data_IF_409555846404
#
_entry.id   IF_409555846404
#
_cell.length_a   1.000
_cell.length_b   1.000
_cell.length_c   1.000
_cell.angle_alpha   90.00
_cell.angle_beta   90.00
_cell.angle_gamma   90.00
#
_symmetry.space_group_name_H-M   'P 1'
#
loop_
_entity.id
_entity.type
_entity.pdbx_description
1 polymer ?
#
# COMPACT_ATOMS: atom_id res chain seq x y z
N UNK A 1 0.75 -53.50 -49.19
CA UNK A 1 -0.01 -52.66 -48.71
C UNK A 1 -0.05 -52.47 -46.86
N UNK A 2 1.16 -52.00 -46.39
CA UNK A 2 1.40 -51.93 -44.88
C UNK A 2 1.39 -51.15 -44.85
N UNK A 3 0.26 -49.91 -43.61
CA UNK A 3 0.73 -49.01 -43.26
C UNK A 3 1.41 -48.68 -41.89
N UNK A 4 2.24 -48.29 -42.46
CA UNK A 4 3.35 -47.64 -40.72
C UNK A 4 2.39 -46.29 -40.14
N UNK A 5 1.77 -46.90 -39.12
CA UNK A 5 1.40 -45.59 -37.82
C UNK A 5 2.18 -44.67 -37.42
N UNK A 6 2.30 -43.58 -38.44
CA UNK A 6 3.43 -42.52 -37.27
C UNK A 6 2.24 -41.94 -36.29
N UNK A 7 2.43 -42.19 -35.37
CA UNK A 7 2.18 -41.43 -33.93
C UNK A 7 3.12 -40.89 -33.67
N UNK A 8 2.29 -39.22 -33.65
CA UNK A 8 3.45 -37.98 -33.20
C UNK A 8 2.81 -37.80 -31.64
N UNK A 9 3.92 -38.21 -31.16
CA UNK A 9 3.90 -37.84 -29.36
C UNK A 9 3.73 -36.00 -29.53
N UNK A 10 2.61 -35.87 -28.87
CA UNK A 10 2.10 -34.81 -28.29
C UNK A 10 2.53 -34.51 -27.00
N UNK A 11 3.63 -33.83 -27.10
CA UNK A 11 4.31 -33.24 -26.05
C UNK A 11 3.55 -31.90 -25.62
N UNK A 12 2.65 -32.40 -24.05
CA UNK A 12 2.03 -31.23 -23.21
C UNK A 12 3.05 -30.84 -22.88
N UNK A 13 3.19 -29.94 -23.28
CA UNK A 13 4.80 -29.08 -22.69
C UNK A 13 3.35 -27.86 -21.42
N UNK A 14 3.64 -28.71 -19.79
CA UNK A 14 2.68 -27.90 -19.05
C UNK A 14 3.62 -26.45 -18.90
N UNK A 15 2.75 -25.29 -19.35
CA UNK A 15 3.41 -24.24 -19.19
C UNK A 15 2.83 -24.01 -18.09
N UNK A 16 3.50 -23.59 -17.16
CA UNK A 16 3.73 -23.50 -15.97
C UNK A 16 3.72 -22.12 -15.45
N UNK A 17 2.19 -21.33 -15.77
CA UNK A 17 2.44 -19.87 -16.31
C UNK A 17 2.39 -19.28 -14.89
N UNK A 18 3.40 -18.87 -13.71
CA UNK A 18 3.66 -18.45 -13.01
C UNK A 18 3.51 -16.94 -13.00
N UNK A 19 2.40 -16.75 -12.63
CA UNK A 19 1.38 -15.70 -12.80
C UNK A 19 2.25 -14.63 -11.30
N UNK A 20 3.55 -14.33 -11.94
CA UNK A 20 4.12 -12.99 -10.85
C UNK A 20 3.34 -11.36 -11.15
N UNK A 21 2.02 -11.86 -10.11
CA UNK A 21 1.55 -10.78 -9.01
C UNK A 21 2.86 -9.52 -9.69
N UNK A 22 2.20 -8.56 -10.62
CA UNK A 22 3.03 -7.54 -11.42
C UNK A 22 1.91 -6.27 -9.95
N UNK A 23 3.07 -5.96 -9.23
CA UNK A 23 2.73 -5.27 -8.16
C UNK A 23 2.18 -3.58 -8.87
N UNK A 24 1.15 -3.32 -8.66
CA UNK A 24 0.17 -2.25 -9.54
C UNK A 24 0.50 -1.39 -8.89
N UNK A 25 1.86 -0.23 -8.58
CA UNK A 25 2.07 0.88 -7.72
C UNK A 25 1.83 1.67 -8.61
N UNK A 26 1.03 2.95 -8.50
CA UNK A 26 0.38 4.39 -9.29
C UNK A 26 1.54 5.78 -8.81
N UNK A 27 2.17 6.10 -9.59
CA UNK A 27 2.61 7.21 -9.07
C UNK A 27 1.92 8.21 -9.71
N UNK A 28 1.64 9.23 -8.68
CA UNK A 28 0.59 9.90 -8.62
C UNK A 28 1.61 11.50 -7.60
N UNK A 29 1.04 12.85 -7.82
CA UNK A 29 1.27 14.20 -7.15
C UNK A 29 0.48 14.40 -6.09
N UNK A 30 0.48 15.04 -5.42
CA UNK A 30 -0.01 15.84 -4.09
C UNK A 30 -1.45 15.77 -4.34
N UNK A 31 -1.99 16.33 -5.74
CA UNK A 31 -3.21 16.84 -6.21
C UNK A 31 -4.15 15.49 -6.64
N UNK A 32 -3.43 14.97 -6.90
CA UNK A 32 -4.03 13.96 -7.52
C UNK A 32 -3.89 12.54 -6.25
N UNK A 33 -3.18 12.39 -5.46
CA UNK A 33 -3.04 12.14 -4.47
C UNK A 33 -4.55 12.68 -3.12
N UNK A 34 -4.59 13.96 -3.16
CA UNK A 34 -5.82 14.02 -2.13
C UNK A 34 -7.17 13.83 -2.76
N UNK A 35 -7.33 13.89 -4.79
CA UNK A 35 -8.56 13.81 -4.51
C UNK A 35 -9.14 12.38 -4.45
N UNK A 36 -8.12 11.12 -4.72
CA UNK A 36 -8.30 9.68 -4.03
C UNK A 36 -8.79 9.58 -2.67
N UNK A 37 -8.38 10.29 -1.93
CA UNK A 37 -8.58 10.55 -0.66
C UNK A 37 -9.82 11.22 -0.21
N UNK A 38 -10.17 12.54 -1.11
CA UNK A 38 -11.17 13.26 -1.04
C UNK A 38 -13.15 12.36 -1.81
N UNK A 39 -12.12 11.10 -2.52
CA UNK A 39 -13.38 11.08 -2.99
C UNK A 39 -14.25 9.95 -2.23
N UNK A 40 -15.68 9.90 -2.49
CA UNK A 40 -16.69 9.48 -1.82
C UNK A 40 -16.50 7.58 -1.90
N UNK A 41 -16.53 7.27 -0.67
CA UNK A 41 -16.41 5.46 -0.47
C UNK A 41 -17.59 4.94 0.41
N UNK A 42 -17.54 4.01 0.33
CA UNK A 42 -18.67 2.78 1.35
C UNK A 42 -17.65 2.73 2.78
N UNK A 43 -16.38 2.13 2.59
CA UNK A 43 -15.49 1.93 3.85
C UNK A 43 -14.65 3.34 4.23
N UNK A 44 -14.34 3.44 5.62
CA UNK A 44 -13.31 4.62 5.99
C UNK A 44 -11.90 3.62 5.30
N UNK A 45 -10.78 5.11 5.13
CA UNK A 45 -9.53 4.61 4.75
C UNK A 45 -8.17 5.02 5.67
N UNK A 46 -7.49 3.77 5.62
CA UNK A 46 -6.62 3.92 6.33
C UNK A 46 -5.28 4.16 5.83
N UNK A 47 -5.03 5.32 5.91
CA UNK A 47 -3.62 5.46 4.75
C UNK A 47 -2.15 5.45 5.45
N UNK A 48 -1.47 4.79 5.27
CA UNK A 48 -0.13 4.45 5.71
C UNK A 48 1.07 5.13 5.02
N UNK A 49 2.10 6.44 5.60
CA UNK A 49 3.12 6.94 4.45
C UNK A 49 4.58 6.15 5.24
N UNK A 50 5.19 5.81 3.92
CA UNK A 50 6.52 4.80 4.58
C UNK A 50 7.45 5.54 3.63
N UNK A 51 8.99 4.77 3.43
CA UNK A 51 9.61 4.87 2.83
C UNK A 51 10.50 3.72 2.96
N UNK A 52 11.24 3.12 2.42
CA UNK A 52 11.97 2.15 2.74
C UNK A 52 13.50 2.38 3.51
N UNK A 53 13.59 3.90 3.23
CA UNK A 53 14.72 3.98 4.39
C UNK A 53 14.10 4.35 5.42
N UNK A 54 12.89 4.65 6.05
CA UNK A 54 11.79 4.78 7.35
C UNK A 54 12.35 3.58 8.22
N UNK A 55 12.79 3.35 8.86
CA UNK A 55 13.13 2.58 9.88
C UNK A 55 11.95 1.68 10.54
N UNK A 56 11.45 3.05 11.29
CA UNK A 56 10.27 2.69 12.24
C UNK A 56 8.77 3.02 11.44
N UNK A 57 8.76 3.34 10.14
CA UNK A 57 7.52 3.29 8.99
C UNK A 57 7.34 2.16 9.09
N UNK A 58 8.93 1.49 8.49
CA UNK A 58 9.01 0.14 8.06
C UNK A 58 8.57 -1.16 9.16
N UNK A 59 8.69 -0.85 10.42
CA UNK A 59 8.46 -1.77 11.53
C UNK A 59 7.23 -1.62 12.00
N UNK A 60 6.72 -0.50 11.51
CA UNK A 60 5.01 -0.51 11.84
C UNK A 60 4.37 -1.33 10.63
N UNK A 61 4.42 -1.38 9.57
CA UNK A 61 3.91 -2.06 8.01
C UNK A 61 2.88 -3.45 8.46
N UNK A 62 3.90 -4.23 9.35
CA UNK A 62 3.24 -5.92 9.91
C UNK A 62 2.18 -5.94 10.88
N UNK A 63 1.73 -4.60 11.68
CA UNK A 63 0.47 -4.41 12.27
C UNK A 63 -0.43 -4.00 11.51
N UNK A 64 -0.25 -3.01 11.03
CA UNK A 64 -1.46 -2.09 9.88
C UNK A 64 -1.63 -3.71 9.24
N UNK A 65 -0.48 -4.47 7.96
CA UNK A 65 -1.23 -5.84 7.47
C UNK A 65 -2.35 -6.44 8.43
N UNK A 66 -2.14 -7.11 9.85
CA UNK A 66 -2.62 -7.67 10.58
C UNK A 66 -3.49 -6.99 11.20
N UNK A 67 -3.88 -5.60 11.12
CA UNK A 67 -5.37 -5.22 11.19
C UNK A 67 -6.29 -5.19 10.20
N UNK A 68 -5.66 -5.09 9.21
CA UNK A 68 -6.03 -5.36 7.27
C UNK A 68 -6.91 -6.51 7.60
N UNK A 69 -5.86 -7.33 7.85
CA UNK A 69 -6.84 -9.23 7.48
C UNK A 69 -7.71 -9.23 8.32
N UNK A 70 -7.81 -8.79 9.66
CA UNK A 70 -8.76 -8.72 10.67
C UNK A 70 -10.01 -8.00 10.53
N UNK A 71 -10.04 -6.93 9.91
CA UNK A 71 -10.95 -6.08 9.79
C UNK A 71 -11.24 -5.58 7.81
N UNK A 72 -11.04 -6.33 6.88
CA UNK A 72 -11.01 -6.18 5.37
C UNK A 72 -12.14 -5.38 4.99
N UNK A 73 -13.19 -5.25 5.75
CA UNK A 73 -14.89 -5.38 5.50
C UNK A 73 -14.90 -4.02 6.31
N UNK A 74 -14.23 -3.50 7.26
CA UNK A 74 -14.60 -2.42 7.76
C UNK A 74 -13.54 -1.24 7.33
N UNK A 75 -12.54 -1.29 6.51
CA UNK A 75 -11.86 -0.39 5.98
C UNK A 75 -11.02 -1.03 4.88
N UNK A 76 -10.59 0.50 3.91
CA UNK A 76 -9.20 0.08 2.69
C UNK A 76 -8.37 0.68 3.00
N UNK A 77 -6.94 0.15 2.62
CA UNK A 77 -5.69 0.64 3.02
C UNK A 77 -4.99 1.29 1.96
N UNK A 78 -4.58 2.49 1.75
CA UNK A 78 -3.91 3.23 0.64
C UNK A 78 -2.24 3.40 1.42
N UNK A 79 -1.11 2.75 0.93
CA UNK A 79 0.13 2.61 1.10
C UNK A 79 0.84 3.59 0.94
N UNK A 80 1.55 4.85 1.06
CA UNK A 80 1.58 5.77 0.20
C UNK A 80 3.29 6.24 0.71
N UNK A 81 4.24 5.43 -0.99
CA UNK A 81 5.79 5.35 -0.42
C UNK A 81 5.62 6.78 -0.64
N UNK A 82 7.04 7.12 -0.15
CA UNK A 82 8.29 8.48 0.10
C UNK A 82 9.23 8.36 -0.72
N UNK A 83 9.35 7.48 -1.20
CA UNK A 83 10.70 7.05 -2.04
C UNK A 83 10.25 7.52 -3.00
N UNK A 84 11.81 8.21 -3.68
CA UNK A 84 12.38 8.53 -4.88
C UNK A 84 11.18 7.87 -6.49
N UNK A 85 10.92 8.46 -7.56
CA UNK A 85 10.19 7.85 -8.48
C UNK A 85 11.45 7.02 -9.20
N UNK A 86 12.76 6.87 -9.00
CA UNK A 86 14.17 5.94 -9.75
C UNK A 86 14.21 5.13 -8.93
N UNK A 87 13.60 4.83 -7.94
CA UNK A 87 13.49 3.64 -7.04
C UNK A 87 12.40 2.91 -7.03
N UNK A 88 11.39 3.54 -8.05
CA UNK A 88 10.30 2.87 -7.82
C UNK A 88 10.61 1.04 -7.83
N UNK A 89 11.51 0.44 -9.40
CA UNK A 89 11.46 -0.57 -10.21
C UNK A 89 12.59 -1.75 -8.72
N UNK A 90 13.40 -1.02 -8.64
CA UNK A 90 14.94 -1.85 -7.81
C UNK A 90 14.55 -1.33 -6.76
N UNK A 91 13.90 -0.75 -5.85
CA UNK A 91 13.36 -0.55 -4.47
C UNK A 91 12.06 -0.82 -3.60
N UNK A 92 11.16 0.32 -4.23
CA UNK A 92 9.72 0.21 -4.01
C UNK A 92 9.05 -1.19 -3.97
N UNK A 93 8.79 -1.75 -5.72
CA UNK A 93 8.29 -2.97 -6.06
C UNK A 93 8.69 -3.78 -5.21
N UNK A 94 10.09 -4.28 -4.96
CA UNK A 94 10.51 -5.33 -4.78
C UNK A 94 10.21 -5.33 -3.00
N UNK A 95 10.17 -4.50 -2.41
CA UNK A 95 9.89 -4.14 -1.32
C UNK A 95 8.14 -4.44 -0.62
N UNK A 96 7.35 -3.70 -1.46
CA UNK A 96 5.90 -3.96 -0.98
C UNK A 96 5.45 -5.77 -1.72
N UNK A 97 6.18 -6.25 -2.84
CA UNK A 97 5.99 -7.87 -2.86
C UNK A 97 6.96 -8.65 -1.79
N UNK A 98 7.96 -8.35 -1.09
CA UNK A 98 8.76 -8.72 -0.08
C UNK A 98 7.66 -8.92 1.23
N UNK A 99 7.11 -7.98 1.24
CA UNK A 99 6.53 -7.59 2.49
C UNK A 99 5.14 -8.22 2.32
N UNK A 100 4.35 -8.23 1.16
CA UNK A 100 3.53 -8.58 0.92
C UNK A 100 2.36 -7.96 1.33
N UNK A 101 2.53 -6.42 1.29
CA UNK A 101 1.42 -5.42 1.50
C UNK A 101 0.22 -5.97 0.83
N UNK A 102 -1.21 -5.87 1.34
CA UNK A 102 -2.44 -5.86 0.69
C UNK A 102 -2.80 -4.47 0.71
N UNK A 103 -3.56 -3.70 -0.48
CA UNK A 103 -4.09 -2.84 -0.33
C UNK A 103 -3.67 -2.13 -1.57
N UNK A 104 -3.68 -0.64 -1.92
CA UNK A 104 -4.06 0.29 -3.09
C UNK A 104 -2.15 1.03 -2.40
N UNK A 105 -1.13 0.67 -3.04
CA UNK A 105 -0.13 1.17 -3.22
C UNK A 105 0.30 2.32 -4.31
N UNK A 106 0.55 3.67 -3.94
CA UNK A 106 1.06 5.00 -4.50
C UNK A 106 2.06 5.07 -3.94
N UNK A 107 3.29 5.51 -4.88
CA UNK A 107 4.01 6.58 -4.89
C UNK A 107 3.96 8.00 -4.83
N UNK A 108 4.29 8.63 -4.06
CA UNK A 108 3.85 9.99 -4.16
C UNK A 108 5.29 10.65 -5.19
N UNK A 109 5.27 11.41 -6.13
CA UNK A 109 5.92 12.28 -7.10
C UNK A 109 5.45 13.54 -6.68
N UNK A 110 5.95 14.27 -5.97
CA UNK A 110 5.69 15.62 -5.48
C UNK A 110 7.37 16.52 -5.24
N UNK A 111 7.55 17.21 -5.80
CA UNK A 111 8.53 18.55 -5.99
C UNK A 111 8.46 19.33 -4.60
N UNK A 112 7.44 19.00 -3.46
CA UNK A 112 8.06 19.96 -2.23
C UNK A 112 6.92 18.59 -1.00
N UNK A 113 7.47 17.61 -0.57
CA UNK A 113 6.72 17.03 0.17
C UNK A 113 6.37 17.05 1.46
N UNK A 114 7.55 18.27 1.91
CA UNK A 114 7.34 19.09 3.06
C UNK A 114 6.00 19.81 3.00
N UNK A 115 6.03 20.96 2.12
CA UNK A 115 4.74 21.40 1.72
C UNK A 115 3.01 20.70 1.92
N UNK A 116 3.48 19.55 1.25
CA UNK A 116 2.33 18.42 1.35
C UNK A 116 1.74 18.24 2.97
N UNK A 117 3.01 17.70 3.14
CA UNK A 117 2.77 17.59 4.91
C UNK A 117 2.34 18.24 5.80
N UNK A 118 3.61 19.26 5.84
CA UNK A 118 3.10 20.98 6.29
C UNK A 118 1.71 21.69 5.96
N UNK A 119 1.39 21.86 5.00
CA UNK A 119 0.17 22.95 4.55
C UNK A 119 -1.27 22.59 3.93
N UNK A 120 -0.84 21.12 3.34
CA UNK A 120 -2.39 20.54 2.69
C UNK A 120 -2.69 19.27 3.30
N UNK A 121 -1.65 18.14 3.95
CA UNK A 121 -3.14 17.35 4.89
C UNK A 121 -3.73 17.92 5.51
N UNK A 122 -5.02 17.16 5.85
CA UNK A 122 -6.26 17.82 6.98
C UNK A 122 -5.05 18.17 8.74
N UNK A 123 -5.52 19.12 9.04
CA UNK A 123 -5.16 19.03 10.44
C UNK A 123 -4.98 17.72 11.77
N UNK A 124 -3.47 17.05 11.28
CA UNK A 124 -4.09 15.90 12.27
C UNK A 124 -3.36 16.67 13.35
N UNK A 125 -4.24 16.92 14.23
CA UNK A 125 -3.92 16.80 15.90
C UNK A 125 -3.04 17.31 16.32
N UNK A 126 -2.24 18.17 16.26
CA UNK A 126 -0.64 18.13 17.07
C UNK A 126 -1.19 18.17 18.46
N UNK A 127 -0.89 16.78 19.24
CA UNK A 127 -0.68 17.29 20.43
C UNK A 127 0.00 15.73 21.02
N UNK A 128 1.14 15.80 20.69
CA UNK A 128 2.01 14.67 21.23
C UNK A 128 1.96 13.42 21.38
N UNK A 129 2.10 12.92 20.13
CA UNK A 129 2.91 11.73 19.92
C UNK A 129 2.91 11.59 17.89
N UNK A 130 4.11 10.77 17.90
CA UNK A 130 4.28 10.28 16.51
C UNK A 130 3.33 9.50 15.62
N UNK A 131 3.26 9.63 14.31
CA UNK A 131 2.82 8.87 13.01
C UNK A 131 1.24 8.22 13.82
N UNK A 132 0.50 9.31 13.55
CA UNK A 132 -1.36 8.35 13.22
C UNK A 132 -1.12 9.06 11.63
N UNK A 133 -1.18 8.40 10.68
CA UNK A 133 -1.87 8.51 9.89
C UNK A 133 -3.50 7.28 9.63
N UNK A 134 -4.40 8.05 10.61
CA UNK A 134 -5.59 7.12 10.48
C UNK A 134 -6.85 7.91 10.69
N UNK A 135 -6.90 8.36 9.27
CA UNK A 135 -7.78 9.08 8.58
C UNK A 135 -8.95 8.47 8.32
N UNK A 136 -10.03 7.77 9.40
CA UNK A 136 -11.36 7.21 9.40
C UNK A 136 -11.99 8.34 9.13
N UNK A 137 -12.61 8.87 7.65
CA UNK A 137 -13.71 9.74 7.44
C UNK A 137 -15.18 8.93 7.93
N UNK A 138 -15.35 9.13 9.24
CA UNK A 138 -16.47 8.99 9.85
C UNK A 138 -16.64 9.11 11.66
N UNK A 139 -17.33 10.22 11.67
CA UNK A 139 -17.63 10.69 12.52
C UNK A 139 -17.72 9.98 14.15
N UNK A 140 -16.91 9.93 14.71
CA UNK A 140 -16.27 9.62 16.05
C UNK A 140 -15.10 9.02 16.32
N UNK A 141 -14.04 9.86 17.01
CA UNK A 141 -13.23 9.61 17.43
C UNK A 141 -13.48 9.17 18.69
N UNK A 142 -13.37 7.34 19.11
CA UNK A 142 -13.45 6.41 19.80
C UNK A 142 -11.91 7.21 21.09
N UNK A 143 -12.46 8.34 21.90
CA UNK A 143 -11.12 8.41 22.89
C UNK A 143 -11.76 7.18 24.21
N UNK A 144 -11.16 6.13 24.16
CA UNK A 144 -10.64 5.56 25.52
C UNK A 144 -9.41 5.08 26.25
N UNK A 145 -8.73 5.83 26.60
CA UNK A 145 -7.25 5.79 27.46
C UNK A 145 -7.02 4.13 28.08
N UNK A 146 -6.18 4.01 27.25
CA UNK A 146 -5.33 2.72 27.06
C UNK A 146 -3.66 2.33 27.09
N UNK A 147 -2.92 2.88 28.09
CA UNK A 147 -1.51 2.30 28.36
C UNK A 147 -1.34 1.42 27.45
N UNK A 148 0.27 1.64 27.00
CA UNK A 148 1.03 1.00 27.20
C UNK A 148 2.38 1.20 27.93
N UNK A 149 3.15 0.59 28.24
CA UNK A 149 4.39 0.72 29.03
C UNK A 149 5.53 1.22 28.16
N UNK A 150 6.41 2.30 28.74
CA UNK A 150 7.34 2.76 27.92
C UNK A 150 8.89 1.73 28.05
#
# INVERSE_FOLDING_TARGET
MHIKNFLPLLAIGLGLETGLAQSNIQVSDATKLLAVLQSPREKPVLVNFWATWCKPCVAELPHFEQVMKENADAYDMIYVSLDMVEELSERVEPFVKKKGLSGTHILLDDADLNAFIGRRAPPVERRHTRYFAAGVLRSKVFSRRGVYPE
#
